data_IF_281624864141
#
_entry.id   IF_281624864141
#
_cell.length_a   1.000
_cell.length_b   1.000
_cell.length_c   1.000
_cell.angle_alpha   90.00
_cell.angle_beta   90.00
_cell.angle_gamma   90.00
#
_symmetry.space_group_name_H-M   'P 1'
#
loop_
_entity.id
_entity.type
_entity.pdbx_description
1 polymer ?
#
# COMPACT_ATOMS: atom_id res chain seq x y z
N UNK A 1 -10.13 9.28 -26.99
CA UNK A 1 -10.67 9.40 -26.15
C UNK A 1 -9.54 9.49 -25.25
N UNK A 2 -9.38 10.36 -24.46
CA UNK A 2 -8.45 9.69 -22.99
C UNK A 2 -8.55 8.08 -22.70
N UNK A 3 -7.32 7.44 -22.77
CA UNK A 3 -7.44 6.07 -21.94
C UNK A 3 -7.08 6.86 -20.34
N UNK A 4 -7.93 6.23 -19.74
CA UNK A 4 -7.84 6.47 -17.97
C UNK A 4 -7.49 4.99 -17.49
N UNK A 5 -6.19 4.63 -17.53
CA UNK A 5 -5.88 3.27 -17.18
C UNK A 5 -5.05 3.78 -16.13
N UNK A 6 -5.40 2.63 -15.36
CA UNK A 6 -4.22 2.73 -14.07
C UNK A 6 -2.91 2.16 -14.26
N UNK A 7 -1.93 2.59 -13.06
CA UNK A 7 -0.80 1.92 -12.92
C UNK A 7 -0.18 1.39 -14.10
N UNK A 8 -0.03 2.77 -15.14
CA UNK A 8 0.68 2.46 -16.19
C UNK A 8 2.34 3.47 -16.08
N UNK A 9 2.32 4.22 -15.08
CA UNK A 9 2.58 5.37 -14.93
C UNK A 9 3.98 4.99 -13.50
N UNK A 10 4.72 5.55 -13.53
CA UNK A 10 5.64 5.48 -12.43
C UNK A 10 4.81 6.39 -11.15
N UNK A 11 5.41 6.02 -9.62
CA UNK A 11 4.83 5.90 -8.91
C UNK A 11 5.89 6.20 -7.78
N UNK A 12 5.88 7.13 -7.26
CA UNK A 12 7.13 7.76 -6.25
C UNK A 12 6.79 7.76 -4.62
N UNK A 13 7.06 6.93 -3.97
CA UNK A 13 6.82 7.77 -2.65
C UNK A 13 7.59 8.96 -2.37
N UNK A 14 7.29 9.81 -1.95
CA UNK A 14 7.72 10.93 -1.31
C UNK A 14 7.59 11.29 0.01
N UNK A 15 8.57 12.26 0.82
CA UNK A 15 8.50 12.57 2.08
C UNK A 15 8.15 11.36 2.91
N UNK A 16 7.76 11.60 4.37
CA UNK A 16 8.36 10.63 5.27
C UNK A 16 8.02 9.60 4.73
N UNK A 17 6.69 9.12 3.52
CA UNK A 17 6.90 7.80 2.74
C UNK A 17 7.89 7.57 2.41
N UNK A 18 8.89 8.49 1.52
CA UNK A 18 9.94 7.90 1.01
C UNK A 18 10.57 7.47 1.79
N UNK A 19 11.11 8.11 3.30
CA UNK A 19 12.13 7.50 4.25
C UNK A 19 11.36 6.25 4.55
N UNK A 20 10.35 5.76 5.31
CA UNK A 20 9.43 4.83 5.37
C UNK A 20 10.02 3.48 4.50
N UNK A 21 9.71 4.16 3.22
CA UNK A 21 9.95 2.42 2.44
C UNK A 21 11.67 2.18 2.36
N UNK A 22 12.25 3.46 2.57
CA UNK A 22 13.63 2.84 2.45
C UNK A 22 14.32 2.11 3.27
N UNK A 23 13.57 2.47 4.87
CA UNK A 23 13.74 1.44 6.11
C UNK A 23 13.35 -0.01 5.87
N UNK A 24 12.74 -0.14 4.75
CA UNK A 24 11.57 -1.38 4.43
C UNK A 24 12.00 -2.07 3.24
N UNK A 25 12.46 -1.70 2.62
CA UNK A 25 13.17 -1.97 0.96
C UNK A 25 14.87 -1.32 1.34
N UNK A 26 15.23 -2.35 1.75
CA UNK A 26 17.03 -1.69 1.47
C UNK A 26 17.08 -2.62 0.46
N UNK A 27 17.67 -1.51 -0.19
CA UNK A 27 18.45 -2.06 -2.25
C UNK A 27 19.30 -3.41 -2.04
N UNK A 28 19.74 -4.48 -2.42
CA UNK A 28 20.92 -5.31 -2.48
C UNK A 28 21.22 -5.63 -0.95
N UNK A 29 20.30 -5.66 0.34
CA UNK A 29 20.32 -6.40 1.32
C UNK A 29 19.33 -7.36 1.68
N UNK A 30 19.53 -8.39 1.45
CA UNK A 30 19.02 -9.62 1.40
C UNK A 30 18.76 -9.96 3.13
N UNK A 31 19.55 -9.39 3.97
CA UNK A 31 19.23 -9.65 5.46
C UNK A 31 18.16 -8.90 6.62
N UNK A 32 18.67 -7.84 5.84
CA UNK A 32 17.95 -6.68 6.57
C UNK A 32 16.45 -5.93 5.65
N UNK A 33 16.27 -5.89 4.60
CA UNK A 33 15.21 -5.66 4.08
C UNK A 33 14.06 -6.60 4.48
N UNK A 34 12.79 -6.21 4.38
CA UNK A 34 11.57 -6.40 4.94
C UNK A 34 10.61 -6.84 3.20
N UNK A 35 10.59 -6.04 2.68
CA UNK A 35 10.29 -6.39 0.97
C UNK A 35 11.40 -6.64 -0.02
N UNK A 36 11.28 -7.49 -1.14
CA UNK A 36 12.15 -8.11 -2.41
C UNK A 36 12.25 -6.78 -2.99
N UNK A 37 10.96 -6.24 -3.47
CA UNK A 37 11.01 -5.58 -4.47
C UNK A 37 9.96 -4.11 -3.71
N UNK A 38 10.58 -2.82 -4.68
CA UNK A 38 9.72 -1.50 -3.99
C UNK A 38 8.27 -1.53 -4.17
N UNK A 39 7.83 -2.39 -5.12
CA UNK A 39 6.61 -2.56 -5.60
C UNK A 39 5.75 -3.99 -4.74
N UNK A 40 6.46 -4.64 -4.08
CA UNK A 40 5.88 -5.79 -3.13
C UNK A 40 5.37 -4.97 -1.85
N UNK A 41 6.50 -3.87 -1.12
CA UNK A 41 5.88 -2.65 -0.35
C UNK A 41 4.58 -2.07 -0.82
N UNK A 42 4.81 -1.40 -2.21
CA UNK A 42 3.63 -1.12 -2.56
C UNK A 42 1.96 -1.27 -2.64
N UNK A 43 2.40 -3.24 -3.34
CA UNK A 43 1.16 -3.90 -3.25
C UNK A 43 0.67 -3.95 -1.45
N UNK A 44 1.64 -4.28 -0.88
CA UNK A 44 0.70 -4.82 0.45
C UNK A 44 0.59 -3.58 1.33
N UNK A 45 1.15 -2.51 1.32
CA UNK A 45 0.79 -1.58 1.65
C UNK A 45 -0.52 -1.00 1.44
N UNK A 46 -1.02 -1.19 0.03
CA UNK A 46 -2.23 -0.59 0.05
C UNK A 46 -3.13 -1.67 0.73
N UNK A 47 -3.11 -2.80 0.48
CA UNK A 47 -3.89 -4.09 1.46
C UNK A 47 -4.23 -3.58 2.79
N UNK A 48 -3.24 -3.54 3.11
CA UNK A 48 -2.85 -2.99 4.81
C UNK A 48 -3.45 -1.59 5.06
N UNK A 49 -3.15 -0.49 5.00
CA UNK A 49 -3.69 0.16 4.71
C UNK A 49 -5.24 0.33 4.56
N UNK A 50 -5.93 -0.05 3.89
CA UNK A 50 -7.47 -0.63 3.67
C UNK A 50 -8.04 -1.46 4.29
N UNK A 51 -7.50 -2.71 4.79
CA UNK A 51 -7.65 -3.32 5.69
C UNK A 51 -7.72 -2.88 7.05
N UNK A 52 -6.85 -2.18 7.96
CA UNK A 52 -6.94 -0.94 9.04
C UNK A 52 -7.55 0.31 9.02
N UNK A 53 -8.39 0.11 7.70
CA UNK A 53 -9.08 1.71 7.58
C UNK A 53 -8.14 3.03 7.57
N UNK A 54 -7.04 3.10 7.30
CA UNK A 54 -5.83 3.40 7.46
C UNK A 54 -5.47 4.70 6.04
N UNK A 55 -5.87 5.77 6.42
CA UNK A 55 -5.00 6.90 5.28
C UNK A 55 -4.46 7.51 5.47
N UNK A 56 -3.53 7.94 5.09
CA UNK A 56 -2.08 9.01 5.09
C UNK A 56 -2.02 10.25 4.11
N UNK A 57 -1.81 11.03 4.46
CA UNK A 57 -1.74 12.82 3.31
C UNK A 57 -0.64 12.87 2.87
N UNK A 58 -0.47 13.24 1.70
CA UNK A 58 0.73 13.31 0.98
C UNK A 58 1.77 14.22 1.88
N UNK A 59 2.85 14.02 1.78
CA UNK A 59 3.93 14.89 2.25
C UNK A 59 5.35 15.02 1.13
N UNK A 60 4.98 16.56 1.32
CA UNK A 60 5.92 17.48 0.66
C UNK A 60 7.53 17.30 0.98
N UNK A 61 8.32 16.87 2.35
CA UNK A 61 9.32 17.09 2.70
C UNK A 61 10.44 16.50 1.59
N UNK A 62 11.77 17.18 1.68
CA UNK A 62 12.47 17.56 0.91
C UNK A 62 13.71 16.01 0.70
N UNK A 63 12.77 14.37 0.85
CA UNK A 63 13.49 13.35 1.13
C UNK A 63 13.82 13.07 -0.34
N UNK A 64 14.70 12.30 -0.56
CA UNK A 64 14.96 11.72 -1.90
C UNK A 64 13.82 10.92 -1.69
N UNK A 65 13.14 10.65 -3.40
CA UNK A 65 11.93 9.61 -3.32
C UNK A 65 12.32 8.27 -4.04
N UNK A 66 11.57 7.65 -3.77
CA UNK A 66 11.52 6.11 -3.90
C UNK A 66 10.76 5.78 -4.84
N UNK A 67 11.14 5.17 -6.41
CA UNK A 67 10.12 5.41 -7.64
C UNK A 67 10.07 3.95 -8.06
N UNK A 68 8.82 4.09 -8.05
CA UNK A 68 8.61 2.63 -9.09
C UNK A 68 8.30 2.58 -10.18
N UNK A 69 9.15 1.93 -11.44
CA UNK A 69 9.51 2.38 -12.93
C UNK A 69 8.44 2.23 -13.12
N UNK A 70 7.74 2.07 -14.26
CA UNK A 70 6.60 1.79 -15.27
C UNK A 70 6.65 0.13 -15.69
N UNK A 71 7.64 -0.16 -16.03
CA UNK A 71 7.63 -1.61 -16.01
C UNK A 71 7.69 -2.47 -15.28
N UNK A 72 8.03 -2.00 -13.95
CA UNK A 72 7.68 -2.69 -12.91
C UNK A 72 6.01 -2.41 -12.33
N UNK A 73 5.22 -1.67 -12.40
CA UNK A 73 3.86 -1.30 -12.38
C UNK A 73 3.36 -1.67 -13.50
N UNK A 74 3.73 -2.34 -14.73
CA UNK A 74 3.02 -2.85 -15.96
C UNK A 74 2.90 -4.20 -15.56
N UNK A 75 4.52 -5.04 -14.36
CA UNK A 75 4.33 -6.41 -14.31
C UNK A 75 3.30 -6.64 -13.13
N UNK A 76 2.97 -5.58 -12.24
CA UNK A 76 1.95 -5.74 -11.46
C UNK A 76 0.89 -5.64 -11.65
N UNK A 77 0.33 -4.94 -12.79
CA UNK A 77 -1.11 -4.45 -13.19
C UNK A 77 -2.14 -5.20 -12.74
N UNK A 78 -2.06 -6.48 -12.94
CA UNK A 78 -3.80 -7.03 -12.73
C UNK A 78 -3.57 -6.68 -11.15
N UNK A 79 -2.31 -7.91 -10.78
CA UNK A 79 -2.80 -7.65 -8.95
C UNK A 79 -3.08 -6.38 -8.30
N UNK A 80 -2.71 -4.55 -8.98
CA UNK A 80 -3.30 -3.79 -8.95
C UNK A 80 -4.33 -3.32 -8.98
N UNK A 81 -4.66 -3.62 -10.13
CA UNK A 81 -6.32 -3.61 -10.79
C UNK A 81 -7.16 -4.44 -9.73
N UNK A 82 -7.08 -5.55 -9.76
CA UNK A 82 -7.65 -6.56 -9.18
C UNK A 82 -8.12 -5.65 -7.42
N UNK A 83 -6.84 -5.54 -6.92
CA UNK A 83 -7.13 -4.45 -5.24
C UNK A 83 -7.66 -3.29 -5.63
N UNK A 84 -7.26 -2.47 -6.23
CA UNK A 84 -8.62 -0.91 -6.67
C UNK A 84 -10.32 -1.20 -6.93
N UNK A 85 -10.33 -2.70 -7.92
CA UNK A 85 -11.63 -2.74 -8.04
C UNK A 85 -11.97 -3.69 -6.22
N UNK A 86 -11.17 -4.46 -5.81
CA UNK A 86 -11.86 -5.09 -4.29
C UNK A 86 -12.33 -3.54 -3.36
N UNK A 87 -11.34 -2.84 -3.72
CA UNK A 87 -11.24 -1.57 -2.67
C UNK A 87 -12.21 -0.83 -3.32
N UNK A 88 -12.64 -0.58 -4.46
CA UNK A 88 -13.87 0.31 -4.89
C UNK A 88 -14.99 -0.72 -4.41
N UNK A 89 -15.15 -1.85 -4.63
CA UNK A 89 -16.25 -2.35 -4.01
C UNK A 89 -16.59 -2.89 -2.57
N UNK A 90 -15.72 -2.06 -2.07
CA UNK A 90 -15.91 -2.16 -0.40
C UNK A 90 -15.72 -0.86 0.28
N UNK A 91 -15.60 -0.08 -0.47
CA UNK A 91 -15.46 1.62 0.34
C UNK A 91 -16.97 2.03 0.04
N UNK A 92 -16.88 2.08 1.89
CA UNK A 92 -18.18 2.17 2.72
C UNK A 92 -18.43 3.96 2.49
N UNK A 93 -17.54 4.25 2.28
CA UNK A 93 -17.44 6.61 2.33
C UNK A 93 -18.72 7.14 1.23
N UNK A 94 -18.86 6.52 0.19
CA UNK A 94 -20.40 6.97 -0.48
C UNK A 94 -21.65 6.31 -0.04
N UNK A 95 -22.54 6.52 -0.32
CA UNK A 95 -23.67 6.75 0.02
C UNK A 95 -24.73 6.25 -1.50
N UNK A 96 -23.78 4.89 -2.00
CA UNK A 96 -24.47 3.95 -2.83
C UNK A 96 -24.59 2.50 -3.21
N UNK A 97 -25.45 1.80 -3.87
CA UNK A 97 -25.74 0.72 -3.80
C UNK A 97 -24.38 -0.05 -4.12
N UNK A 98 -24.86 -1.39 -3.76
CA UNK A 98 -23.88 -2.27 -3.78
C UNK A 98 -23.81 -2.63 -5.28
N UNK A 99 -25.26 -2.89 -6.08
CA UNK A 99 -24.72 -2.87 -7.24
C UNK A 99 -24.12 -1.66 -8.30
N UNK A 100 -24.18 -0.35 -7.75
CA UNK A 100 -23.28 0.67 -8.01
C UNK A 100 -22.22 0.53 -7.81
N UNK A 101 -21.64 0.29 -6.42
CA UNK A 101 -20.13 0.24 -6.20
C UNK A 101 -19.34 -0.95 -7.28
N UNK A 102 -20.21 -1.72 -7.72
CA UNK A 102 -19.70 -3.35 -8.66
C UNK A 102 -19.93 -2.59 -9.98
N UNK A 103 -20.75 -1.81 -10.29
CA UNK A 103 -20.82 -1.35 -11.36
C UNK A 103 -19.47 -0.07 -11.81
N UNK A 104 -18.89 0.21 -10.58
CA UNK A 104 -17.96 1.84 -10.46
C UNK A 104 -16.67 0.75 -10.64
N UNK A 105 -16.48 -0.45 -9.94
CA UNK A 105 -15.43 -0.99 -10.13
C UNK A 105 -15.06 -1.66 -11.11
N UNK A 106 -15.80 -2.28 -12.59
CA UNK A 106 -15.08 -2.51 -12.78
C UNK A 106 -15.22 -1.88 -14.47
N UNK A 107 -16.36 -0.59 -14.39
CA UNK A 107 -16.16 -0.14 -15.54
C UNK A 107 -14.51 0.76 -15.56
N UNK A 108 -14.68 1.46 -14.12
CA UNK A 108 -13.23 2.40 -13.89
C UNK A 108 -13.43 3.50 -14.54
N UNK A 109 -12.65 4.52 -14.15
CA UNK A 109 -13.19 6.20 -14.67
C UNK A 109 -13.18 6.49 -16.14
N UNK A 110 -14.31 7.25 -15.84
CA UNK A 110 -14.69 7.66 -17.25
C UNK A 110 -14.63 9.04 -17.60
N UNK A 111 -14.34 9.60 -16.41
CA UNK A 111 -13.87 10.80 -16.51
C UNK A 111 -12.20 11.18 -15.50
N UNK A 112 -11.73 12.51 -16.06
CA UNK A 112 -10.22 12.87 -15.27
C UNK A 112 -10.64 13.23 -13.63
N UNK A 113 -11.36 13.64 -13.09
CA UNK A 113 -11.57 13.92 -11.93
C UNK A 113 -11.77 12.88 -11.44
N UNK A 114 -12.69 11.37 -11.93
CA UNK A 114 -13.21 10.17 -11.36
C UNK A 114 -11.67 9.15 -11.36
N UNK A 115 -10.91 9.54 -12.08
CA UNK A 115 -9.31 9.20 -12.59
C UNK A 115 -8.22 9.38 -11.08
N UNK A 116 -8.79 11.03 -11.15
CA UNK A 116 -7.59 11.45 -9.92
C UNK A 116 -8.48 11.11 -8.42
N UNK A 117 -9.52 10.85 -8.23
CA UNK A 117 -10.36 10.13 -7.25
C UNK A 117 -9.74 9.21 -6.88
N UNK A 118 -10.14 8.16 -7.71
CA UNK A 118 -9.69 6.54 -7.31
C UNK A 118 -8.33 6.77 -7.19
N UNK A 119 -7.51 7.22 -7.95
CA UNK A 119 -6.31 7.10 -7.87
C UNK A 119 -5.60 7.76 -6.43
N UNK A 120 -6.06 8.74 -6.45
CA UNK A 120 -5.58 9.27 -4.79
C UNK A 120 -6.19 8.53 -3.45
N UNK A 121 -7.65 7.63 -3.63
CA UNK A 121 -8.14 7.21 -2.65
C UNK A 121 -7.05 5.69 -2.61
N UNK A 122 -6.59 4.82 -3.69
CA UNK A 122 -5.61 3.91 -3.23
C UNK A 122 -4.19 4.21 -2.71
N UNK A 123 -4.01 5.86 -3.61
CA UNK A 123 -2.78 5.69 -2.74
C UNK A 123 -2.45 6.66 -1.38
N UNK A 124 -3.72 7.10 -0.78
CA UNK A 124 -4.01 7.61 0.78
C UNK A 124 -3.60 5.96 1.48
N UNK A 125 -4.35 5.16 0.96
CA UNK A 125 -4.36 3.70 2.02
C UNK A 125 -3.31 3.06 1.59
N UNK A 126 -2.42 3.38 0.70
CA UNK A 126 -0.82 2.86 0.30
C UNK A 126 -0.10 3.60 1.76
N UNK A 127 -0.51 4.94 1.43
CA UNK A 127 0.60 5.84 2.36
C UNK A 127 0.23 5.02 3.82
N UNK A 128 -0.85 5.13 4.37
CA UNK A 128 -1.24 4.87 5.55
C UNK A 128 -0.93 2.82 5.83
N UNK A 129 -0.85 2.14 4.74
CA UNK A 129 -0.45 1.07 4.86
C UNK A 129 1.07 1.57 5.08
N UNK A 130 1.79 1.95 4.80
CA UNK A 130 3.23 2.01 4.76
C UNK A 130 3.57 2.58 6.06
N UNK A 131 3.01 3.91 6.22
CA UNK A 131 3.17 3.84 7.94
C UNK A 131 2.65 2.39 9.17
N UNK A 132 2.12 2.32 9.03
CA UNK A 132 1.17 0.85 9.69
C UNK A 132 2.56 -0.35 9.77
N UNK A 133 3.28 -1.08 8.72
CA UNK A 133 4.24 -1.30 7.92
C UNK A 133 5.15 -1.14 8.85
N UNK A 134 5.60 0.28 9.01
CA UNK A 134 6.74 0.60 8.93
C UNK A 134 6.99 0.64 10.81
N UNK A 135 5.01 1.03 10.97
CA UNK A 135 5.46 1.10 12.92
C UNK A 135 5.43 -0.20 13.60
N UNK A 136 5.19 -1.42 12.70
CA UNK A 136 5.35 -2.85 13.22
C UNK A 136 6.38 -3.39 13.03
N UNK A 137 7.18 -3.10 12.06
CA UNK A 137 8.39 -3.73 12.05
C UNK A 137 9.86 -3.08 11.50
N UNK A 138 9.54 -1.78 11.66
CA UNK A 138 10.55 -0.37 12.41
C UNK A 138 10.77 -0.31 13.43
N UNK A 139 9.63 -0.29 13.86
CA UNK A 139 9.33 1.18 15.01
C UNK A 139 9.41 0.41 16.56
N UNK A 140 8.22 -1.05 16.07
CA UNK A 140 8.31 -2.27 17.16
C UNK A 140 9.44 -2.23 17.80
N UNK A 141 9.82 -2.26 19.09
CA UNK A 141 10.60 -3.08 19.75
C UNK A 141 9.82 -3.71 20.54
N UNK A 142 10.37 -5.36 20.32
CA UNK A 142 9.96 -6.77 21.41
C UNK A 142 9.85 -6.40 22.78
N UNK A 143 9.42 -7.07 23.14
CA UNK A 143 9.44 -6.57 25.16
C UNK A 143 9.47 -8.33 25.39
N UNK A 144 9.68 -8.59 26.77
CA UNK A 144 10.61 -9.92 27.32
C UNK A 144 9.31 -10.70 27.26
N UNK A 145 8.14 -10.83 26.90
CA UNK A 145 6.81 -11.56 26.80
C UNK A 145 7.01 -12.09 25.34
N UNK A 146 8.04 -11.72 24.19
CA UNK A 146 7.90 -12.11 22.96
C UNK A 146 9.13 -13.47 23.20
N UNK A 147 8.03 -14.24 22.37
CA UNK A 147 8.50 -15.68 21.92
C UNK A 147 10.23 -15.92 21.12
N UNK A 148 10.58 -14.68 20.68
CA UNK A 148 10.91 -14.59 19.23
C UNK A 148 12.51 -13.55 20.12
N UNK A 149 14.09 -14.20 20.08
CA UNK A 149 14.46 -13.26 20.79
C UNK A 149 15.59 -12.33 19.06
N UNK A 150 14.89 -12.80 18.29
CA UNK A 150 15.56 -12.02 17.15
C UNK A 150 14.43 -10.62 16.69
N UNK A 151 14.84 -9.46 16.70
CA UNK A 151 13.86 -8.35 16.38
C UNK A 151 12.82 -8.65 15.24
N UNK A 152 13.38 -8.87 14.30
CA UNK A 152 13.28 -8.94 13.10
C UNK A 152 11.94 -10.13 12.72
N UNK A 153 12.60 -11.09 13.70
CA UNK A 153 11.13 -12.23 13.11
C UNK A 153 10.32 -12.17 14.51
N UNK A 154 10.91 -11.15 15.33
CA UNK A 154 9.24 -11.32 16.39
C UNK A 154 8.33 -10.37 15.67
N UNK A 155 8.91 -9.11 15.14
CA UNK A 155 7.82 -8.31 14.89
C UNK A 155 6.86 -8.83 13.36
N UNK A 156 7.94 -9.76 12.90
CA UNK A 156 6.92 -10.18 11.66
C UNK A 156 5.70 -11.32 12.18
N UNK A 157 5.83 -12.05 13.07
CA UNK A 157 5.36 -13.01 13.72
C UNK A 157 4.30 -12.03 14.18
N UNK A 158 4.30 -10.70 14.89
CA UNK A 158 3.29 -9.93 15.53
C UNK A 158 2.29 -9.70 14.47
N UNK A 159 3.53 -9.34 13.61
CA UNK A 159 2.60 -8.44 12.11
C UNK A 159 1.53 -9.79 11.74
N UNK A 160 2.03 -11.05 11.41
CA UNK A 160 1.72 -12.26 10.93
C UNK A 160 -0.04 -12.61 11.56
N UNK A 161 0.34 -12.83 12.67
CA UNK A 161 -0.96 -12.65 13.99
C UNK A 161 -1.65 -11.91 14.35
N UNK A 162 -1.78 -10.46 13.65
CA UNK A 162 -2.34 -9.05 13.65
C UNK A 162 -3.23 -9.72 12.22
N UNK A 163 -3.02 -10.16 11.17
CA UNK A 163 -3.68 -9.96 10.19
C UNK A 163 -3.92 -12.03 10.05
N UNK A 164 -3.72 -12.96 10.59
CA UNK A 164 -4.35 -13.96 10.61
C UNK A 164 -5.60 -14.26 11.66
N UNK A 165 -6.37 -14.64 10.68
CA UNK A 165 -7.91 -14.93 11.35
C UNK A 165 -8.03 -14.78 12.96
N UNK A 166 -8.26 -13.58 13.50
CA UNK A 166 -8.98 -13.55 14.73
C UNK A 166 -10.66 -14.52 14.12
N UNK A 167 -10.26 -15.92 14.61
CA UNK A 167 -12.07 -16.00 14.51
C UNK A 167 -12.47 -15.78 15.68
#
# INVERSE_FOLDING_TARGET
MENYEFFKREFEFRGKHARMAEELWILNDYEHTYFKRLIDLYVLAAVVGFRMNRKAEPDLSPFTPKSIFPEQMLKEKANLDFIMQMMLMLDDTESITDEERVKKAFRGASTKEEFDQMQEMFNSYVRGGVEELYERLIVRTPDADDDYYDEKTANIMELFERFACQN
#
